data_IF_493120001969
#
_entry.id   IF_493120001969
#
_cell.length_a   1.000
_cell.length_b   1.000
_cell.length_c   1.000
_cell.angle_alpha   90.00
_cell.angle_beta   90.00
_cell.angle_gamma   90.00
#
_symmetry.space_group_name_H-M   'P 1'
#
loop_
_entity.id
_entity.type
_entity.pdbx_description
1 polymer ?
#
# COMPACT_ATOMS: atom_id res chain seq x y z
N UNK A 1 10.57 -17.25 10.16
CA UNK A 1 9.49 -16.26 10.29
C UNK A 1 10.46 -15.53 10.13
N UNK A 2 10.05 -14.06 8.81
CA UNK A 2 10.37 -12.78 8.81
C UNK A 2 11.14 -11.83 9.83
N UNK A 3 11.81 -10.75 9.79
CA UNK A 3 11.78 -10.19 10.37
C UNK A 3 10.45 -8.96 10.84
N UNK A 4 9.96 -8.65 9.59
CA UNK A 4 8.39 -8.09 9.50
C UNK A 4 7.33 -9.10 9.77
N UNK A 5 7.44 -10.04 9.80
CA UNK A 5 6.43 -10.70 10.50
C UNK A 5 6.43 -10.78 12.07
N UNK A 6 8.09 -10.78 12.50
CA UNK A 6 7.99 -10.97 14.19
C UNK A 6 7.45 -9.86 14.42
N UNK A 7 7.62 -8.53 14.07
CA UNK A 7 7.43 -7.12 13.96
C UNK A 7 6.20 -6.41 14.37
N UNK A 8 5.47 -7.22 13.29
CA UNK A 8 4.15 -7.01 13.29
C UNK A 8 3.46 -7.86 14.23
N UNK A 9 3.60 -9.35 14.40
CA UNK A 9 3.19 -10.28 15.14
C UNK A 9 3.02 -9.65 17.19
N UNK A 10 4.25 -8.78 17.08
CA UNK A 10 4.44 -8.44 18.22
C UNK A 10 3.70 -7.45 18.77
N UNK A 11 3.85 -6.58 17.78
CA UNK A 11 2.59 -5.22 17.78
C UNK A 11 0.73 -5.50 18.01
N UNK A 12 0.38 -7.02 17.27
CA UNK A 12 -0.73 -7.05 17.57
C UNK A 12 -0.90 -7.71 18.74
N UNK A 13 0.02 -8.72 19.29
CA UNK A 13 -0.03 -9.29 20.37
C UNK A 13 -0.03 -8.77 21.73
N UNK A 14 0.89 -7.41 21.78
CA UNK A 14 0.73 -6.69 22.58
C UNK A 14 -0.72 -5.81 22.52
N UNK A 15 -1.61 -5.54 21.24
CA UNK A 15 -2.68 -4.79 21.66
C UNK A 15 -3.85 -5.87 21.93
N UNK A 16 -3.71 -6.83 21.63
CA UNK A 16 -4.60 -8.28 21.90
C UNK A 16 -4.44 -8.14 23.06
N UNK A 17 -3.51 -8.52 23.89
CA UNK A 17 -3.24 -8.80 25.45
C UNK A 17 -3.76 -7.77 26.22
N UNK A 18 -3.79 -6.25 25.95
CA UNK A 18 -3.91 -5.41 26.66
C UNK A 18 -4.96 -5.34 26.52
N UNK A 19 -6.14 -5.39 25.88
CA UNK A 19 -7.08 -5.81 25.71
C UNK A 19 -7.59 -7.12 26.59
N UNK A 20 -7.56 -7.83 27.02
CA UNK A 20 -7.59 -9.03 27.70
C UNK A 20 -7.97 -10.28 26.92
N UNK A 21 -7.39 -10.16 25.45
CA UNK A 21 -7.78 -11.18 24.34
C UNK A 21 -6.55 -12.35 24.56
N UNK A 22 -6.11 -13.07 23.32
CA UNK A 22 -5.27 -13.91 22.77
C UNK A 22 -5.12 -13.89 21.14
N UNK A 23 -4.11 -13.81 21.22
CA UNK A 23 -3.67 -13.37 19.54
C UNK A 23 -3.91 -14.81 18.67
N UNK A 24 -4.40 -14.81 17.89
CA UNK A 24 -5.13 -15.68 17.05
C UNK A 24 -4.33 -15.28 15.53
N UNK A 25 -3.60 -15.80 14.73
CA UNK A 25 -3.11 -15.31 13.23
C UNK A 25 -4.19 -15.88 12.57
N UNK A 26 -4.72 -16.78 12.67
CA UNK A 26 -5.62 -16.42 11.73
C UNK A 26 -7.30 -15.99 11.37
N UNK A 27 -7.34 -14.99 12.22
CA UNK A 27 -8.07 -13.74 12.65
C UNK A 27 -8.92 -14.05 14.24
N UNK A 28 -10.08 -13.15 13.91
CA UNK A 28 -10.35 -13.15 15.55
C UNK A 28 -11.44 -14.47 15.59
N UNK A 29 -11.31 -14.51 17.28
CA UNK A 29 -12.19 -15.62 17.76
C UNK A 29 -12.61 -15.23 19.35
N UNK A 30 -14.09 -16.10 19.54
CA UNK A 30 -14.14 -15.76 20.89
C UNK A 30 -13.12 -16.07 22.14
N UNK A 31 -12.49 -15.36 22.75
CA UNK A 31 -10.92 -15.59 23.34
C UNK A 31 -11.70 -14.47 24.94
N UNK A 32 -12.57 -14.10 25.29
CA UNK A 32 -13.19 -13.49 26.44
C UNK A 32 -12.37 -12.36 26.52
N UNK A 33 -12.03 -11.48 25.59
CA UNK A 33 -10.96 -10.03 25.86
C UNK A 33 -11.94 -9.20 25.13
N UNK A 34 -11.93 -7.94 25.28
CA UNK A 34 -12.75 -6.60 24.70
C UNK A 34 -12.01 -6.41 24.17
N UNK A 35 -11.56 -7.07 22.90
CA UNK A 35 -11.68 -6.78 21.61
C UNK A 35 -12.51 -5.51 20.49
N UNK A 36 -12.19 -4.68 20.36
CA UNK A 36 -13.15 -3.53 20.02
C UNK A 36 -12.04 -3.21 18.53
N UNK A 37 -11.10 -3.73 18.20
CA UNK A 37 -10.59 -3.15 16.89
C UNK A 37 -9.94 -4.57 15.80
N UNK A 38 -10.98 -5.99 16.45
CA UNK A 38 -10.21 -6.96 15.49
C UNK A 38 -8.72 -6.87 15.10
N UNK A 39 -7.71 -6.79 16.15
CA UNK A 39 -6.44 -7.15 15.95
C UNK A 39 -6.20 -8.03 14.83
N UNK A 40 -6.39 -9.26 15.50
CA UNK A 40 -6.34 -10.44 14.99
C UNK A 40 -7.24 -10.93 13.06
N UNK A 41 -8.19 -10.29 12.98
CA UNK A 41 -8.19 -10.31 11.54
C UNK A 41 -7.63 -9.34 11.07
N UNK A 42 -7.11 -7.54 11.33
CA UNK A 42 -6.04 -7.01 11.16
C UNK A 42 -4.95 -7.53 10.35
N UNK A 43 -4.18 -8.89 11.30
CA UNK A 43 -3.28 -9.32 11.41
C UNK A 43 -3.67 -10.68 9.88
N UNK A 44 -4.19 -11.52 10.12
CA UNK A 44 -4.42 -12.00 8.95
C UNK A 44 -4.80 -11.32 7.80
N UNK A 45 -5.00 -10.46 7.72
CA UNK A 45 -5.51 -9.41 6.23
C UNK A 45 -4.32 -9.32 5.35
N UNK A 46 -3.28 -8.54 6.62
CA UNK A 46 -1.79 -8.23 6.22
C UNK A 46 -0.89 -9.55 5.93
N UNK A 47 -1.32 -10.69 6.33
CA UNK A 47 -0.01 -11.66 5.66
C UNK A 47 -1.12 -12.54 4.23
N UNK A 48 -2.63 -12.23 4.82
CA UNK A 48 -3.14 -12.72 3.30
C UNK A 48 -2.71 -11.46 2.30
N UNK A 49 -2.57 -10.72 2.28
CA UNK A 49 -2.51 -9.33 1.77
C UNK A 49 -0.94 -9.60 0.83
N UNK A 50 -0.05 -9.50 1.74
CA UNK A 50 1.54 -10.01 1.40
C UNK A 50 1.81 -11.18 0.70
N UNK A 51 1.09 -12.10 0.44
CA UNK A 51 0.89 -13.41 -0.16
C UNK A 51 0.60 -13.43 -1.50
N UNK A 52 -0.95 -12.50 -1.49
CA UNK A 52 -1.59 -12.36 -2.66
C UNK A 52 -0.71 -11.07 -3.54
N UNK A 53 0.39 -10.33 -2.95
CA UNK A 53 1.16 -9.60 -3.36
C UNK A 53 2.33 -10.65 -4.39
N UNK A 54 2.87 -11.42 -3.30
CA UNK A 54 4.21 -12.27 -3.38
C UNK A 54 3.86 -12.90 -5.40
N UNK A 55 2.75 -13.62 -4.96
CA UNK A 55 1.93 -14.58 -6.15
C UNK A 55 1.56 -13.34 -7.41
N UNK A 56 1.05 -12.43 -7.34
CA UNK A 56 1.00 -11.16 -8.29
C UNK A 56 2.10 -11.09 -9.16
N UNK A 57 3.01 -10.85 -8.31
CA UNK A 57 4.77 -9.91 -8.62
C UNK A 57 5.48 -11.11 -8.63
N UNK A 58 5.70 -12.27 -8.60
CA UNK A 58 6.50 -13.37 -8.62
C UNK A 58 7.90 -13.22 -7.44
N UNK A 59 7.50 -12.40 -6.04
CA UNK A 59 8.32 -12.37 -5.05
C UNK A 59 7.86 -13.28 -4.13
N UNK A 60 8.94 -13.57 -3.34
CA UNK A 60 8.70 -14.35 -1.78
C UNK A 60 7.65 -13.09 -0.65
N UNK A 61 6.79 -13.27 -0.34
CA UNK A 61 5.71 -13.12 0.18
C UNK A 61 6.10 -12.47 1.79
N UNK A 62 7.43 -13.07 2.61
CA UNK A 62 7.96 -12.40 3.36
C UNK A 62 8.82 -11.30 3.16
N UNK A 63 8.72 -11.11 2.06
CA UNK A 63 10.15 -9.72 1.54
C UNK A 63 9.54 -8.69 1.18
N UNK A 64 8.00 -9.24 0.60
CA UNK A 64 7.40 -7.94 0.36
C UNK A 64 6.67 -7.42 2.29
N UNK A 65 6.77 -8.60 2.76
CA UNK A 65 5.96 -7.87 4.53
C UNK A 65 7.03 -7.28 4.61
N UNK A 66 8.81 -7.65 4.69
CA UNK A 66 9.59 -7.28 5.22
C UNK A 66 9.84 -5.77 4.56
N UNK A 67 9.41 -5.63 3.37
CA UNK A 67 9.66 -4.01 2.87
C UNK A 67 8.34 -3.21 3.44
N UNK A 68 7.18 -3.26 3.53
CA UNK A 68 6.56 -2.90 3.76
C UNK A 68 6.49 -2.44 5.89
N UNK A 69 7.26 -3.12 6.61
CA UNK A 69 7.40 -3.55 7.97
C UNK A 69 8.31 -2.31 7.97
N UNK A 70 9.39 -2.34 7.24
CA UNK A 70 10.37 -1.31 6.84
C UNK A 70 10.42 0.29 7.24
N UNK A 71 9.32 -0.01 6.04
CA UNK A 71 8.55 1.67 6.07
C UNK A 71 7.64 1.90 6.92
N UNK A 72 6.81 0.93 7.62
CA UNK A 72 5.83 1.12 8.69
C UNK A 72 6.79 1.87 9.70
N UNK A 73 6.19 3.16 10.36
CA UNK A 73 6.72 3.86 11.11
C UNK A 73 5.39 4.61 11.75
N UNK A 74 4.02 4.21 11.86
CA UNK A 74 3.18 4.60 12.71
C UNK A 74 2.68 2.99 13.02
N UNK A 75 1.17 3.48 13.46
CA UNK A 75 0.59 2.53 14.16
C UNK A 75 0.15 1.02 12.99
N UNK A 76 0.10 0.02 12.84
CA UNK A 76 -0.25 -0.94 11.92
C UNK A 76 -1.53 -0.49 11.31
N UNK A 77 -2.66 -0.58 12.39
CA UNK A 77 -4.11 -0.56 12.14
C UNK A 77 -4.26 0.48 10.80
N UNK A 78 -3.55 1.89 11.28
CA UNK A 78 -3.35 2.62 10.58
C UNK A 78 -2.87 2.39 8.82
N UNK A 79 -1.77 2.17 9.21
CA UNK A 79 -0.82 1.45 8.21
C UNK A 79 -1.26 0.96 7.44
N UNK A 80 -1.76 -0.53 7.55
CA UNK A 80 -2.13 -1.13 6.70
C UNK A 80 -3.94 -1.04 6.27
N UNK A 81 -3.95 -0.53 5.46
CA UNK A 81 -5.73 -0.27 4.64
C UNK A 81 -5.22 -0.39 2.54
N UNK A 82 -6.42 -0.90 2.45
CA UNK A 82 -6.68 -0.96 1.26
C UNK A 82 -5.96 0.60 -0.02
N UNK A 83 -6.13 1.33 1.03
CA UNK A 83 -5.79 2.39 -0.01
C UNK A 83 -3.81 2.88 0.06
N UNK A 84 -3.35 1.93 0.71
CA UNK A 84 -2.14 1.94 1.09
C UNK A 84 -1.69 0.64 0.55
N UNK A 85 -1.96 -0.61 0.87
CA UNK A 85 -1.84 -1.91 0.29
C UNK A 85 -3.05 -2.08 -1.11
N UNK A 86 -3.04 -1.71 -1.91
CA UNK A 86 -4.37 -2.27 -2.92
C UNK A 86 -4.52 -3.14 -3.48
N UNK A 87 -5.42 -4.05 -3.78
CA UNK A 87 -5.36 -5.35 -4.27
C UNK A 87 -4.48 -4.85 -6.26
N UNK A 88 -3.33 -5.97 -5.73
CA UNK A 88 -2.63 -6.09 -7.51
C UNK A 88 -3.91 -6.87 -8.24
N UNK A 89 -4.86 -6.04 -9.12
CA UNK A 89 -5.74 -6.40 -9.98
C UNK A 89 -5.33 -5.39 -11.18
N UNK A 90 -5.48 -6.15 -12.30
CA UNK A 90 -5.16 -5.55 -13.50
C UNK A 90 -5.82 -4.27 -13.74
N UNK A 91 -5.37 -3.10 -14.48
CA UNK A 91 -6.19 -1.94 -14.41
C UNK A 91 -5.24 -0.86 -13.80
N UNK A 92 -5.06 -0.64 -12.30
CA UNK A 92 -5.16 0.49 -11.65
C UNK A 92 -4.02 0.55 -11.10
N UNK A 93 -2.82 -0.74 -11.57
CA UNK A 93 -1.86 -1.46 -10.59
C UNK A 93 -0.92 -1.39 -11.32
N UNK A 94 0.12 -0.80 -11.62
CA UNK A 94 1.38 -1.16 -13.11
C UNK A 94 2.56 -1.32 -11.90
N UNK A 95 3.38 -2.49 -12.34
CA UNK A 95 4.28 -2.77 -11.69
C UNK A 95 5.83 -2.95 -12.46
N UNK A 96 6.57 -2.34 -12.11
CA UNK A 96 8.34 -2.38 -12.29
C UNK A 96 9.07 -2.88 -12.00
N UNK A 97 9.99 -3.85 -12.36
CA UNK A 97 11.41 -4.50 -12.04
C UNK A 97 11.90 -3.70 -11.58
N UNK A 98 12.32 -2.23 -11.70
CA UNK A 98 12.95 -1.24 -10.82
C UNK A 98 12.71 -0.09 -11.83
N UNK A 99 13.31 0.96 -10.29
CA UNK A 99 13.05 2.58 -10.91
C UNK A 99 13.64 2.92 -12.04
N UNK A 100 14.05 2.74 -12.94
CA UNK A 100 14.84 3.09 -13.80
C UNK A 100 13.52 2.62 -15.55
N UNK A 101 12.85 1.37 -15.28
CA UNK A 101 12.13 0.97 -16.06
C UNK A 101 10.76 1.46 -15.52
N UNK A 102 10.00 1.96 -14.54
CA UNK A 102 8.93 2.85 -14.30
C UNK A 102 9.94 4.75 -15.10
N UNK A 103 10.80 4.90 -14.64
CA UNK A 103 11.14 6.31 -15.30
C UNK A 103 10.87 6.41 -16.81
N UNK A 104 11.32 4.87 -17.73
CA UNK A 104 11.28 4.67 -19.36
C UNK A 104 9.80 4.95 -18.83
N UNK A 105 8.88 4.22 -18.67
CA UNK A 105 7.64 3.93 -18.55
C UNK A 105 6.58 5.40 -18.43
N UNK A 106 7.28 5.76 -17.77
CA UNK A 106 6.26 7.17 -17.24
C UNK A 106 6.80 8.32 -18.92
N UNK A 107 7.80 8.12 -19.21
CA UNK A 107 8.96 9.43 -20.31
C UNK A 107 8.46 10.57 -19.53
N UNK A 108 8.14 11.35 -20.86
CA UNK A 108 8.17 12.63 -20.15
C UNK A 108 7.30 12.88 -18.19
N UNK A 109 8.31 13.81 -17.49
CA UNK A 109 7.72 13.70 -16.11
C UNK A 109 6.26 14.77 -16.14
N UNK A 110 5.46 13.97 -16.77
CA UNK A 110 3.76 15.23 -16.64
C UNK A 110 3.25 14.08 -16.30
N UNK A 111 2.71 14.89 -15.29
CA UNK A 111 0.97 14.27 -14.99
C UNK A 111 0.14 14.91 -14.26
N UNK A 112 -1.39 14.72 -14.60
CA UNK A 112 -2.41 15.18 -14.28
C UNK A 112 -3.08 15.28 -12.90
N UNK A 113 -3.36 16.39 -12.14
CA UNK A 113 -3.93 16.51 -11.21
C UNK A 113 -4.95 15.92 -11.16
N UNK A 114 -5.45 15.18 -10.01
CA UNK A 114 -6.69 14.40 -9.84
C UNK A 114 -7.93 15.23 -9.42
N UNK A 115 -7.21 16.79 -9.17
CA UNK A 115 -8.55 17.35 -8.31
C UNK A 115 -8.59 18.70 -9.26
N UNK A 116 -7.83 19.01 -9.76
CA UNK A 116 -7.68 20.22 -10.93
C UNK A 116 -7.49 20.13 -12.57
N UNK A 117 -7.27 18.91 -12.70
CA UNK A 117 -7.10 18.67 -14.26
C UNK A 117 -5.91 19.22 -14.93
N UNK A 118 -4.70 20.22 -14.27
CA UNK A 118 -3.83 20.61 -14.60
C UNK A 118 -2.72 19.49 -14.47
N UNK A 119 -1.88 20.31 -15.84
CA UNK A 119 -0.78 19.02 -15.96
C UNK A 119 0.47 19.95 -14.77
N UNK A 120 1.23 18.76 -14.42
CA UNK A 120 2.39 19.26 -12.97
C UNK A 120 3.70 18.12 -13.53
N UNK A 121 4.42 18.93 -13.04
CA UNK A 121 6.02 18.22 -13.18
C UNK A 121 5.88 17.12 -11.77
N UNK A 122 5.33 17.34 -10.89
CA UNK A 122 5.26 16.92 -10.00
C UNK A 122 4.82 15.63 -9.43
N UNK A 123 4.34 14.08 -9.51
CA UNK A 123 3.53 13.20 -9.57
C UNK A 123 2.34 13.21 -8.21
N UNK A 124 3.07 13.77 -7.08
CA UNK A 124 2.44 14.07 -5.52
C UNK A 124 1.87 15.41 -4.97
N UNK A 125 2.42 16.37 -5.62
CA UNK A 125 1.80 17.49 -5.09
C UNK A 125 1.72 18.60 -6.15
N UNK A 126 0.23 18.94 -6.31
CA UNK A 126 -0.27 20.42 -7.47
C UNK A 126 0.20 21.56 -6.61
N UNK A 127 1.26 21.59 -7.54
CA UNK A 127 1.43 23.35 -7.32
C UNK A 127 0.44 24.53 -7.52
N UNK A 128 -0.46 24.41 -8.60
CA UNK A 128 -1.76 25.15 -8.58
C UNK A 128 -2.62 24.80 -7.98
N UNK A 129 -2.74 24.14 -7.49
CA UNK A 129 -4.28 23.99 -6.06
C UNK A 129 -4.10 23.38 -5.09
N UNK A 130 -2.72 23.03 -4.44
CA UNK A 130 -1.64 22.69 -3.31
C UNK A 130 -2.83 21.16 -3.01
N UNK A 131 -3.34 20.63 -4.10
CA UNK A 131 -3.41 19.34 -3.54
C UNK A 131 -2.27 18.49 -3.69
N UNK A 132 -2.25 17.04 -2.64
CA UNK A 132 -1.45 16.27 -2.24
C UNK A 132 -1.75 15.01 -2.30
N UNK A 133 -1.35 13.99 -3.30
CA UNK A 133 -1.48 12.68 -2.91
C UNK A 133 -1.99 11.35 -2.18
N UNK A 134 -0.65 12.28 -1.27
CA UNK A 134 -0.58 11.41 0.31
C UNK A 134 -1.45 12.07 1.05
N UNK A 135 -3.17 12.92 1.10
CA UNK A 135 -3.80 13.76 1.64
C UNK A 135 -5.02 12.70 1.98
N UNK A 136 -5.90 13.25 2.53
CA UNK A 136 -7.35 12.53 3.17
C UNK A 136 -8.08 11.75 1.91
N UNK A 137 -7.92 12.51 0.99
CA UNK A 137 -8.80 12.31 -0.16
C UNK A 137 -7.83 11.59 -1.49
N UNK A 138 -6.24 11.46 -1.50
CA UNK A 138 -5.63 10.31 -1.86
C UNK A 138 -5.42 11.26 -3.52
N UNK A 139 -5.35 10.29 -4.72
CA UNK A 139 -5.73 10.72 -6.01
C UNK A 139 -6.92 10.17 -6.41
N UNK A 140 -8.02 10.80 -5.82
CA UNK A 140 -9.01 10.41 -6.18
C UNK A 140 -10.01 9.73 -6.94
N UNK A 141 -9.12 7.94 -7.05
CA UNK A 141 -9.56 6.92 -7.89
C UNK A 141 -9.25 7.80 -9.46
N UNK A 142 -8.51 8.53 -9.87
CA UNK A 142 -8.29 9.57 -11.38
C UNK A 142 -6.23 8.63 -11.23
N UNK A 143 -5.49 8.46 -10.43
CA UNK A 143 -4.12 7.93 -10.63
C UNK A 143 -4.14 6.93 -10.74
N UNK A 144 -2.89 6.46 -10.31
CA UNK A 144 -1.94 4.79 -10.49
C UNK A 144 -1.27 4.58 -9.22
N UNK A 145 -1.81 3.43 -9.49
CA UNK A 145 -0.41 2.69 -8.40
C UNK A 145 0.75 2.02 -8.45
N UNK A 146 1.84 2.38 -8.38
CA UNK A 146 2.96 2.07 -9.19
C UNK A 146 3.73 0.76 -8.24
N UNK A 147 4.13 0.24 -8.43
CA UNK A 147 5.04 -1.08 -7.59
C UNK A 147 6.28 -0.94 -7.97
N UNK A 148 7.03 -0.94 -7.81
CA UNK A 148 9.03 -1.34 -7.79
C UNK A 148 9.28 -2.58 -7.43
N UNK A 149 9.57 -3.49 -7.70
CA UNK A 149 10.22 -4.74 -7.45
C UNK A 149 11.94 -4.62 -6.47
N UNK A 150 12.45 -3.76 -7.07
CA UNK A 150 14.10 -3.30 -6.46
C UNK A 150 13.48 -2.96 -5.21
N UNK A 151 12.34 -1.73 -4.94
CA UNK A 151 12.34 -1.27 -3.84
C UNK A 151 11.29 -2.11 -2.91
N UNK A 152 11.17 -3.02 -3.03
CA UNK A 152 9.79 -3.95 -2.55
C UNK A 152 8.35 -3.06 -2.13
N UNK A 153 8.47 -1.69 -3.08
CA UNK A 153 7.50 -0.55 -2.43
C UNK A 153 6.15 -0.21 -3.62
N UNK A 154 5.34 -0.29 -3.19
CA UNK A 154 4.32 0.22 -4.24
C UNK A 154 4.11 1.74 -3.26
N UNK A 155 3.81 2.65 -4.36
CA UNK A 155 3.04 4.29 -4.19
C UNK A 155 2.23 4.54 -5.56
N UNK A 156 0.92 5.58 -4.48
CA UNK A 156 -0.03 5.82 -5.26
C UNK A 156 0.44 7.55 -6.19
N UNK A 157 0.19 7.14 -6.79
CA UNK A 157 0.74 8.96 -7.80
C UNK A 157 -0.23 9.59 -8.75
N UNK A 158 -0.14 10.52 -9.51
CA UNK A 158 -1.15 11.35 -10.33
C UNK A 158 -0.76 10.45 -11.50
N UNK A 159 -2.02 10.56 -12.28
CA UNK A 159 -1.54 9.89 -13.83
C UNK A 159 -0.34 10.20 -14.55
N UNK A 160 0.45 9.49 -15.01
CA UNK A 160 1.29 10.36 -16.13
C UNK A 160 0.48 10.74 -17.25
N UNK A 161 0.89 11.80 -18.16
CA UNK A 161 -0.04 11.99 -18.97
C UNK A 161 -0.08 11.30 -20.46
N UNK A 162 1.28 10.19 -20.46
CA UNK A 162 1.63 9.34 -21.21
C UNK A 162 0.60 7.88 -20.99
N UNK A 163 0.38 8.15 -19.98
CA UNK A 163 -0.85 6.71 -19.55
C UNK A 163 -2.52 7.02 -19.41
N UNK A 164 -2.46 8.25 -19.71
CA UNK A 164 -4.11 8.62 -19.91
C UNK A 164 -4.33 7.77 -21.54
N UNK A 165 -5.28 7.23 -21.59
CA UNK A 165 -5.45 6.64 -22.73
C UNK A 165 -6.10 7.55 -23.28
N UNK A 166 -5.60 7.49 -24.84
CA UNK A 166 -6.27 8.67 -25.85
C UNK A 166 -7.39 7.84 -25.66
N UNK A 167 -8.17 8.37 -25.09
CA UNK A 167 -9.57 8.33 -25.26
C UNK A 167 -10.14 8.47 -26.83
N UNK A 168 -9.44 7.75 -28.17
CA UNK A 168 -10.26 8.11 -29.62
C UNK A 168 -11.78 7.91 -29.35
#
# INVERSE_FOLDING_TARGET
MSAGYDKLKAAVDKDCVKDGGTMHPEGCVACGGKCSHKYCDKFKWVIDRAKAYGEAIGLNWEDVLDGWETDRNYWYMNYYQDCNQPEIKAGKVRVFGTILELKEAIGEMKFRCPSCGKENPNPYECKACGWKVYGLLGDMGKGVFVYVKEQLRGETMFMPISWEEDKV
#
